data_IF_308028745072
#
_entry.id   IF_308028745072
#
_cell.length_a   1.000
_cell.length_b   1.000
_cell.length_c   1.000
_cell.angle_alpha   90.00
_cell.angle_beta   90.00
_cell.angle_gamma   90.00
#
_symmetry.space_group_name_H-M   'P 1'
#
loop_
_entity.id
_entity.type
_entity.pdbx_description
1 polymer ?
#
# COMPACT_ATOMS: atom_id res chain seq x y z
N UNK A 1 -3.20 1.10 24.11
CA UNK A 1 -2.55 1.01 22.84
C UNK A 1 -1.83 1.18 22.10
N UNK A 2 -0.68 1.01 22.11
CA UNK A 2 0.67 1.81 21.41
C UNK A 2 0.63 2.12 20.45
N UNK A 3 0.49 3.21 20.17
CA UNK A 3 0.88 3.81 18.53
C UNK A 3 2.20 3.31 18.11
N UNK A 4 1.74 2.64 16.63
CA UNK A 4 3.11 1.93 15.53
C UNK A 4 3.60 3.06 15.14
N UNK A 5 4.99 3.36 15.30
CA UNK A 5 5.63 3.97 14.23
C UNK A 5 5.42 4.15 12.95
N UNK A 6 5.64 5.61 12.66
CA UNK A 6 5.10 5.49 11.17
C UNK A 6 6.71 4.73 10.14
N UNK A 7 5.73 3.79 9.61
CA UNK A 7 6.55 3.26 8.29
C UNK A 7 7.04 4.48 7.26
N UNK A 8 8.01 4.61 6.67
CA UNK A 8 8.42 5.34 5.79
C UNK A 8 8.31 4.56 4.52
N UNK A 9 7.40 4.91 4.01
CA UNK A 9 7.29 4.12 2.05
C UNK A 9 8.49 5.29 1.15
N UNK A 10 9.30 4.43 0.84
CA UNK A 10 10.47 5.48 0.41
C UNK A 10 10.19 5.46 -1.01
N UNK A 11 10.69 6.39 -1.78
CA UNK A 11 10.09 6.81 -3.71
C UNK A 11 9.99 5.70 -4.21
N UNK A 12 11.01 4.42 -4.05
CA UNK A 12 10.78 3.41 -5.25
C UNK A 12 9.64 2.66 -4.75
N UNK A 13 9.57 2.56 -3.47
CA UNK A 13 8.15 1.28 -2.74
C UNK A 13 6.73 2.32 -3.43
N UNK A 14 6.77 3.50 -3.46
CA UNK A 14 5.84 4.89 -3.19
C UNK A 14 5.45 4.16 -4.65
N UNK A 15 6.31 4.84 -5.71
CA UNK A 15 5.89 4.26 -7.67
C UNK A 15 6.07 3.07 -7.48
N UNK A 16 6.24 1.68 -7.17
CA UNK A 16 5.79 0.47 -7.38
C UNK A 16 4.44 0.45 -6.82
N UNK A 17 3.60 0.95 -5.52
CA UNK A 17 2.65 0.94 -4.94
C UNK A 17 1.79 1.70 -5.65
N UNK A 18 2.03 3.03 -6.18
CA UNK A 18 1.03 3.99 -7.71
C UNK A 18 0.69 2.99 -9.04
N UNK A 19 1.86 2.46 -9.31
CA UNK A 19 2.05 1.84 -10.82
C UNK A 19 0.87 0.12 -10.61
N UNK A 20 1.25 -0.18 -9.60
CA UNK A 20 -0.09 -1.32 -8.84
C UNK A 20 -1.15 -0.62 -8.94
N UNK A 21 -1.70 0.20 -8.55
CA UNK A 21 -2.80 0.82 -7.93
C UNK A 21 -3.73 1.04 -9.39
N UNK A 22 -2.99 2.02 -10.01
CA UNK A 22 -3.54 1.74 -11.61
C UNK A 22 -3.98 0.68 -12.40
N UNK A 23 -3.28 -0.58 -12.23
CA UNK A 23 -4.10 -1.91 -12.49
C UNK A 23 -4.94 -2.52 -11.84
N UNK A 24 -4.96 -2.50 -10.83
CA UNK A 24 -5.46 -3.25 -9.40
C UNK A 24 -5.63 -2.21 -8.50
N UNK A 25 -6.75 -1.21 -8.53
CA UNK A 25 -6.97 -0.39 -7.51
C UNK A 25 -7.28 -1.56 -5.74
N UNK A 26 -8.12 -2.46 -5.82
CA UNK A 26 -8.60 -3.59 -4.95
C UNK A 26 -7.88 -4.48 -4.97
N UNK A 27 -6.54 -4.96 -4.94
CA UNK A 27 -5.81 -6.06 -4.69
C UNK A 27 -6.86 -6.83 -3.76
N UNK A 28 -6.78 -8.48 -4.28
CA UNK A 28 -7.02 -9.47 -3.33
C UNK A 28 -6.02 -9.64 -2.10
N UNK A 29 -6.28 -9.87 -0.93
CA UNK A 29 -5.40 -10.28 0.44
C UNK A 29 -4.40 -11.21 -0.24
N UNK A 30 -4.60 -11.98 -1.73
CA UNK A 30 -3.06 -13.07 -1.94
C UNK A 30 -2.13 -11.96 -2.73
N UNK A 31 -2.86 -10.80 -3.45
CA UNK A 31 -1.85 -9.77 -4.23
C UNK A 31 -1.18 -9.07 -3.81
N UNK A 32 -1.69 -8.44 -2.36
CA UNK A 32 -0.74 -7.89 -1.68
C UNK A 32 0.08 -8.49 -0.49
N UNK A 33 -0.14 -10.05 -0.39
CA UNK A 33 0.65 -10.02 0.13
C UNK A 33 2.32 -10.93 -0.45
N UNK A 34 2.18 -11.28 -1.91
CA UNK A 34 2.60 -11.39 -2.61
C UNK A 34 3.69 -9.61 -2.83
N UNK A 35 3.03 -8.66 -2.82
CA UNK A 35 3.44 -7.33 -3.25
C UNK A 35 4.35 -7.27 -1.94
N UNK A 36 3.81 -7.62 -0.33
CA UNK A 36 4.35 -7.30 0.46
C UNK A 36 5.82 -8.08 0.65
N UNK A 37 6.12 -8.93 -0.01
CA UNK A 37 7.49 -9.74 -0.20
C UNK A 37 8.34 -8.98 -1.27
N UNK A 38 7.37 -8.22 -2.24
CA UNK A 38 8.31 -7.85 -3.62
C UNK A 38 8.83 -6.86 -2.84
N UNK A 39 8.10 -5.85 -1.88
CA UNK A 39 8.35 -4.15 -1.63
C UNK A 39 9.15 -4.70 -0.42
N UNK A 40 9.21 -5.75 0.39
CA UNK A 40 9.77 -5.88 1.62
C UNK A 40 8.80 -5.09 2.79
N UNK A 41 7.49 -5.02 2.59
CA UNK A 41 6.91 -4.13 3.55
C UNK A 41 5.64 -5.19 4.32
N UNK A 42 5.75 -4.45 5.54
CA UNK A 42 4.39 -5.28 6.28
C UNK A 42 2.97 -5.05 5.48
N UNK A 43 2.34 -5.90 5.21
CA UNK A 43 1.02 -6.28 4.98
C UNK A 43 0.19 -5.74 5.18
N UNK A 44 0.19 -4.50 6.48
CA UNK A 44 -0.72 -3.83 7.21
C UNK A 44 -0.41 -2.67 6.46
N UNK A 45 0.45 -2.53 6.06
CA UNK A 45 1.15 -0.69 5.76
C UNK A 45 0.76 -0.84 4.35
N UNK A 46 0.85 -1.86 3.64
CA UNK A 46 -0.08 -1.80 2.38
C UNK A 46 -1.13 -1.85 1.93
N UNK A 47 -1.82 -2.44 2.96
CA UNK A 47 -3.13 -2.69 2.57
C UNK A 47 -4.59 -1.42 3.42
N UNK A 48 -3.54 -0.52 4.26
CA UNK A 48 -3.92 0.60 4.77
C UNK A 48 -3.37 1.89 3.48
N UNK A 49 -1.80 1.57 3.05
CA UNK A 49 -1.92 2.69 2.22
C UNK A 49 -2.98 2.28 1.19
N UNK A 50 -3.46 1.39 0.73
CA UNK A 50 -4.04 0.92 -0.84
C UNK A 50 -6.09 1.63 -0.09
N UNK A 51 -5.81 1.82 0.89
CA UNK A 51 -7.25 2.33 1.77
C UNK A 51 -7.34 3.78 1.48
N UNK A 52 -5.95 4.60 2.04
CA UNK A 52 -5.88 5.89 1.77
C UNK A 52 -5.71 6.14 0.93
N UNK A 53 -5.21 5.36 -0.54
CA UNK A 53 -4.86 5.86 -1.71
C UNK A 53 -6.40 6.32 -2.32
N UNK A 54 -7.16 5.51 -2.43
CA UNK A 54 -8.56 5.12 -2.83
C UNK A 54 -9.24 6.20 -2.20
N UNK A 55 -8.83 6.49 -0.90
CA UNK A 55 -10.04 7.73 -0.08
C UNK A 55 -9.44 9.23 -0.78
N UNK A 56 -7.77 9.24 -1.32
CA UNK A 56 -7.28 10.52 -1.62
C UNK A 56 -7.79 10.35 -3.09
N UNK A 57 -8.15 9.21 -4.08
CA UNK A 57 -8.97 9.35 -5.23
C UNK A 57 -10.91 9.90 -4.88
N UNK A 58 -11.30 9.75 -4.14
CA UNK A 58 -12.20 10.27 -3.87
C UNK A 58 -12.53 11.57 -3.19
N UNK A 59 -11.53 12.07 -3.02
CA UNK A 59 -11.70 13.29 -2.45
C UNK A 59 -10.92 14.66 -3.23
N UNK A 60 -10.48 14.06 -4.50
CA UNK A 60 -10.18 15.11 -5.52
C UNK A 60 -11.15 15.15 -6.56
#
# INVERSE_FOLDING_TARGET
RKRRTRTFINGSAKIKLEDYFQKEPRPSPEALDKLADSVKMNYKVLRIWFCNRRQKEKRM
#
